data_IF_741756203788
#
_entry.id   IF_741756203788
#
_cell.length_a   1.000
_cell.length_b   1.000
_cell.length_c   1.000
_cell.angle_alpha   90.00
_cell.angle_beta   90.00
_cell.angle_gamma   90.00
#
_symmetry.space_group_name_H-M   'P 1'
#
loop_
_entity.id
_entity.type
_entity.pdbx_description
1 polymer ?
#
# COMPACT_ATOMS: atom_id res chain seq x y z
N UNK A 1 31.41 19.02 9.18
CA UNK A 1 32.09 17.60 8.97
C UNK A 1 31.04 17.53 7.83
N UNK A 2 31.09 17.63 6.41
CA UNK A 2 30.27 17.23 5.24
C UNK A 2 29.98 15.75 5.14
N UNK A 3 28.66 15.54 5.36
CA UNK A 3 28.26 13.73 5.55
C UNK A 3 28.95 14.05 3.74
N UNK A 4 29.84 12.88 2.92
CA UNK A 4 30.02 12.52 1.81
C UNK A 4 28.20 11.50 1.36
N UNK A 5 27.90 12.17 0.02
CA UNK A 5 27.36 11.67 -1.00
C UNK A 5 27.70 9.90 -0.61
N UNK A 6 26.64 9.27 -0.67
CA UNK A 6 26.03 7.91 -0.78
C UNK A 6 26.62 7.58 -2.27
N UNK A 7 27.28 7.01 -2.72
CA UNK A 7 27.51 6.64 -4.66
C UNK A 7 26.19 5.81 -4.64
N UNK A 8 25.39 5.70 -4.77
CA UNK A 8 24.30 5.12 -5.84
C UNK A 8 24.91 3.91 -6.41
N UNK A 9 25.01 2.75 -6.75
CA UNK A 9 25.68 1.48 -7.25
C UNK A 9 25.27 1.47 -8.24
N UNK A 10 26.32 1.36 -8.72
CA UNK A 10 26.21 1.68 -10.69
C UNK A 10 25.62 0.60 -11.00
N UNK A 11 24.65 0.83 -12.23
CA UNK A 11 23.53 -0.17 -12.72
C UNK A 11 24.03 -1.55 -13.06
N UNK A 12 24.65 -1.54 -13.63
CA UNK A 12 25.63 -3.07 -14.06
C UNK A 12 25.90 -3.79 -12.75
N UNK A 13 26.82 -3.25 -11.59
CA UNK A 13 26.75 -4.13 -10.71
C UNK A 13 25.78 -4.40 -9.93
N UNK A 14 24.56 -3.74 -9.81
CA UNK A 14 23.12 -4.46 -9.25
C UNK A 14 22.67 -5.50 -10.15
N UNK A 15 22.69 -5.12 -11.84
CA UNK A 15 21.86 -6.53 -12.52
C UNK A 15 22.83 -7.75 -12.50
N UNK A 16 24.56 -7.52 -12.30
CA UNK A 16 25.28 -8.40 -12.06
C UNK A 16 25.11 -9.27 -10.62
N UNK A 17 24.77 -8.88 -9.66
CA UNK A 17 24.69 -9.33 -8.39
C UNK A 17 23.39 -10.12 -7.95
N UNK A 18 21.99 -9.41 -8.90
CA UNK A 18 20.90 -10.04 -8.74
C UNK A 18 20.99 -11.19 -9.47
N UNK A 19 21.34 -11.43 -10.96
CA UNK A 19 21.79 -12.43 -11.55
C UNK A 19 22.57 -13.21 -11.39
N UNK A 20 23.50 -13.12 -10.60
CA UNK A 20 24.10 -14.25 -9.76
C UNK A 20 23.20 -14.98 -8.58
N UNK A 21 22.61 -14.30 -7.89
CA UNK A 21 21.87 -14.78 -6.70
C UNK A 21 20.79 -15.56 -7.09
N UNK A 22 20.02 -15.06 -8.33
CA UNK A 22 19.07 -15.39 -8.72
C UNK A 22 19.19 -16.56 -9.67
N UNK A 23 20.35 -16.65 -10.62
CA UNK A 23 21.07 -17.66 -11.53
C UNK A 23 21.30 -19.30 -10.48
N UNK A 24 22.04 -18.74 -9.37
CA UNK A 24 22.48 -19.82 -8.75
C UNK A 24 21.42 -20.53 -7.72
N UNK A 25 20.28 -19.72 -7.64
CA UNK A 25 19.30 -20.89 -6.80
C UNK A 25 18.50 -20.75 -7.80
N UNK A 26 18.05 -20.32 -8.89
CA UNK A 26 16.83 -21.21 -9.81
C UNK A 26 17.01 -21.88 -11.05
N UNK A 27 18.56 -22.03 -11.60
CA UNK A 27 19.27 -21.20 -12.60
C UNK A 27 19.17 -20.83 -13.85
N UNK A 28 19.98 -20.86 -15.12
CA UNK A 28 20.11 -19.86 -15.95
C UNK A 28 18.56 -20.11 -16.74
N UNK A 29 17.94 -20.41 -16.79
CA UNK A 29 16.90 -20.66 -17.97
C UNK A 29 15.52 -19.70 -17.12
N UNK A 30 15.16 -20.15 -16.04
CA UNK A 30 14.34 -19.15 -15.62
C UNK A 30 14.47 -17.89 -15.00
N UNK A 31 15.61 -17.60 -14.34
CA UNK A 31 16.21 -16.06 -14.41
C UNK A 31 16.63 -15.43 -15.50
N UNK A 32 17.02 -16.32 -17.21
CA UNK A 32 16.54 -15.32 -18.02
C UNK A 32 15.22 -14.84 -18.30
N UNK A 33 14.10 -15.75 -18.00
CA UNK A 33 12.75 -15.79 -18.79
C UNK A 33 12.35 -14.22 -17.88
N UNK A 34 12.59 -14.55 -16.41
CA UNK A 34 12.14 -13.30 -15.70
C UNK A 34 12.72 -11.83 -16.06
N UNK A 35 13.75 -12.04 -16.35
CA UNK A 35 14.69 -10.85 -16.85
C UNK A 35 14.08 -10.04 -18.06
N UNK A 36 13.77 -11.21 -19.27
CA UNK A 36 13.27 -11.14 -20.58
C UNK A 36 11.60 -10.37 -20.47
N UNK A 37 10.55 -10.87 -19.01
CA UNK A 37 9.46 -10.42 -18.57
C UNK A 37 9.59 -9.60 -18.06
N UNK A 38 10.51 -8.99 -17.46
CA UNK A 38 10.87 -7.89 -16.45
C UNK A 38 11.03 -6.64 -17.59
N UNK A 39 11.69 -6.91 -18.20
CA UNK A 39 12.33 -5.81 -19.16
C UNK A 39 10.93 -5.58 -20.39
N UNK A 40 10.17 -6.64 -20.55
CA UNK A 40 9.25 -6.16 -21.59
C UNK A 40 8.00 -6.06 -20.92
N UNK A 41 7.51 -5.97 -20.05
CA UNK A 41 6.85 -5.49 -19.30
C UNK A 41 6.59 -4.02 -18.70
N UNK A 42 8.06 -3.79 -18.71
CA UNK A 42 8.39 -2.05 -18.44
C UNK A 42 8.51 -1.83 -19.91
N UNK A 43 8.80 -2.35 -20.90
CA UNK A 43 8.80 -1.39 -22.70
C UNK A 43 7.32 -1.32 -22.79
N UNK A 44 6.40 -2.18 -22.45
CA UNK A 44 4.97 -2.40 -22.39
C UNK A 44 4.07 -1.34 -21.66
N UNK A 45 4.55 -1.29 -20.45
CA UNK A 45 3.92 -0.38 -19.54
C UNK A 45 4.52 1.07 -19.98
N UNK A 46 6.20 1.65 -20.79
CA UNK A 46 6.35 2.38 -21.06
C UNK A 46 5.40 2.86 -22.32
N UNK A 47 4.56 2.35 -22.81
CA UNK A 47 3.79 2.54 -24.36
C UNK A 47 2.71 4.10 -23.88
N UNK A 48 2.74 5.18 -25.35
CA UNK A 48 2.19 6.16 -24.51
C UNK A 48 0.22 6.03 -24.41
N UNK A 49 0.21 4.83 -25.08
CA UNK A 49 -1.73 4.36 -24.79
C UNK A 49 -1.41 3.82 -23.16
N UNK A 50 -0.79 3.21 -22.64
CA UNK A 50 -1.01 2.72 -21.20
C UNK A 50 -0.59 4.06 -20.67
N UNK A 51 0.44 4.61 -20.50
CA UNK A 51 0.71 6.00 -20.37
C UNK A 51 -0.80 6.84 -20.05
N UNK A 52 -1.48 6.84 -21.06
CA UNK A 52 -2.83 7.51 -20.87
C UNK A 52 -4.00 6.74 -20.27
N UNK A 53 -3.78 5.14 -20.60
CA UNK A 53 -5.26 4.79 -19.37
C UNK A 53 -4.73 4.72 -17.95
N UNK A 54 -3.28 5.36 -17.38
CA UNK A 54 -2.59 5.73 -16.31
C UNK A 54 -3.37 7.04 -15.76
N UNK A 55 -3.38 7.90 -16.90
CA UNK A 55 -3.86 9.34 -16.52
C UNK A 55 -5.32 9.39 -16.05
N UNK A 56 -6.11 8.46 -15.74
CA UNK A 56 -7.47 8.41 -15.60
C UNK A 56 -7.71 9.17 -14.47
N UNK A 57 -7.21 10.36 -13.65
CA UNK A 57 -7.24 10.46 -12.29
C UNK A 57 -6.43 12.16 -12.31
N UNK A 58 -5.84 12.59 -13.00
CA UNK A 58 -5.06 13.78 -13.25
C UNK A 58 -5.98 15.07 -12.73
N UNK A 59 -6.90 14.76 -12.68
CA UNK A 59 -8.12 15.64 -11.58
C UNK A 59 -8.08 15.79 -10.46
N UNK A 60 -7.76 14.72 -9.73
CA UNK A 60 -7.77 14.71 -8.41
C UNK A 60 -6.16 15.51 -8.37
N UNK A 61 -5.01 15.40 -9.30
CA UNK A 61 -3.81 15.35 -8.69
C UNK A 61 -3.64 17.23 -8.63
N UNK A 62 -4.58 17.79 -9.77
CA UNK A 62 -4.85 19.14 -10.25
C UNK A 62 -6.01 20.10 -9.20
N UNK A 63 -6.78 19.35 -8.67
CA UNK A 63 -7.76 19.43 -8.26
C UNK A 63 -6.94 20.27 -6.67
N UNK A 64 -5.90 19.39 -6.14
CA UNK A 64 -5.47 19.49 -4.35
C UNK A 64 -3.77 19.59 -4.82
N UNK A 65 -3.68 19.71 -6.29
CA UNK A 65 -1.73 20.01 -6.40
C UNK A 65 -0.86 19.21 -5.48
N UNK A 66 -1.41 18.06 -6.19
CA UNK A 66 -0.16 17.30 -5.80
C UNK A 66 0.17 16.27 -6.84
N UNK A 67 0.78 15.13 -6.61
CA UNK A 67 1.30 14.09 -7.75
C UNK A 67 1.15 12.84 -6.95
N UNK A 68 0.50 12.18 -7.33
CA UNK A 68 -0.21 11.31 -6.60
C UNK A 68 -0.49 9.99 -7.86
N UNK A 69 -0.30 10.49 -9.16
CA UNK A 69 -1.05 9.58 -10.85
C UNK A 69 0.69 8.97 -11.18
N UNK A 70 0.63 8.31 -11.67
CA UNK A 70 1.41 8.00 -12.76
C UNK A 70 2.88 7.72 -12.43
N UNK A 71 3.21 6.84 -11.34
CA UNK A 71 4.73 6.40 -10.81
C UNK A 71 4.92 5.32 -11.49
N UNK A 72 6.11 5.19 -12.31
CA UNK A 72 6.82 4.59 -13.15
C UNK A 72 7.68 4.02 -11.90
N UNK A 73 7.33 2.60 -11.26
CA UNK A 73 8.10 1.94 -10.36
C UNK A 73 9.74 1.43 -11.43
N UNK A 74 10.61 1.99 -10.62
CA UNK A 74 11.74 1.90 -11.70
C UNK A 74 11.72 -0.01 -12.26
N UNK A 75 12.65 -0.28 -13.29
CA UNK A 75 12.52 -1.83 -13.62
C UNK A 75 13.67 -2.19 -12.65
N UNK A 76 14.38 -1.55 -12.14
CA UNK A 76 15.64 -1.90 -10.92
C UNK A 76 14.26 -2.30 -9.61
N UNK A 77 13.75 -1.65 -9.57
CA UNK A 77 12.86 -2.30 -7.96
C UNK A 77 11.86 -3.52 -8.18
N UNK A 78 11.65 -3.76 -9.88
CA UNK A 78 10.76 -4.79 -10.76
C UNK A 78 11.74 -6.15 -10.42
N UNK A 79 13.32 -5.82 -10.93
CA UNK A 79 13.97 -6.69 -10.91
C UNK A 79 14.80 -7.28 -9.10
N UNK A 80 14.39 -6.29 -8.29
CA UNK A 80 15.13 -6.69 -7.12
C UNK A 80 13.95 -7.63 -5.84
N UNK A 81 12.78 -7.21 -7.06
CA UNK A 81 11.75 -8.13 -6.90
C UNK A 81 10.73 -7.79 -5.00
N UNK A 82 11.11 -6.44 -5.01
CA UNK A 82 10.50 -5.21 -4.09
C UNK A 82 9.20 -5.27 -4.57
N UNK A 83 8.46 -5.53 -5.88
CA UNK A 83 7.39 -5.10 -6.35
C UNK A 83 6.40 -6.65 -6.78
N UNK A 84 5.20 -6.52 -6.54
CA UNK A 84 4.20 -7.56 -7.20
C UNK A 84 3.00 -6.92 -7.67
N UNK A 85 3.18 -5.78 -7.95
CA UNK A 85 2.35 -4.72 -8.37
C UNK A 85 2.25 -3.33 -9.05
N UNK A 86 2.62 -3.10 -10.09
CA UNK A 86 3.04 -1.84 -10.22
C UNK A 86 2.13 -0.37 -9.92
N UNK A 87 2.35 0.38 -9.07
CA UNK A 87 2.03 1.09 -8.72
C UNK A 87 0.25 1.40 -9.44
N UNK A 88 -0.62 1.51 -8.83
CA UNK A 88 -2.01 2.10 -8.74
C UNK A 88 -2.53 2.98 -8.39
N UNK A 89 -2.64 4.34 -8.90
CA UNK A 89 -3.52 5.36 -7.70
C UNK A 89 -4.63 4.52 -7.24
N UNK A 90 -5.08 5.00 -6.16
CA UNK A 90 -6.75 4.55 -5.73
C UNK A 90 -7.28 5.52 -6.03
N UNK A 91 -8.50 4.99 -7.00
CA UNK A 91 -9.74 5.59 -7.35
C UNK A 91 -10.40 6.32 -6.18
N UNK A 92 -10.74 8.06 -6.40
CA UNK A 92 -11.63 8.35 -5.02
C UNK A 92 -12.98 8.20 -5.16
N UNK A 93 -13.98 7.58 -5.64
CA UNK A 93 -14.80 6.82 -5.93
C UNK A 93 -14.76 5.98 -5.09
N UNK A 94 -14.17 4.88 -5.61
CA UNK A 94 -13.94 3.32 -4.95
C UNK A 94 -13.68 3.74 -3.75
N UNK A 95 -12.73 4.34 -3.05
CA UNK A 95 -12.30 4.66 -1.90
C UNK A 95 -13.44 5.30 -0.50
N UNK A 96 -14.12 5.95 -1.34
CA UNK A 96 -15.42 6.81 -0.44
C UNK A 96 -16.11 5.46 -0.14
N UNK A 97 -16.90 4.67 -1.23
CA UNK A 97 -17.73 3.94 -0.92
C UNK A 97 -17.14 2.52 -0.40
N UNK A 98 -15.69 2.26 -0.25
CA UNK A 98 -15.46 1.50 1.11
C UNK A 98 -15.90 1.62 2.28
N UNK A 99 -15.19 3.22 2.26
CA UNK A 99 -15.85 3.76 3.74
C UNK A 99 -16.89 3.64 3.79
N UNK A 100 -17.72 3.73 3.47
CA UNK A 100 -19.59 4.51 3.47
C UNK A 100 -19.82 2.87 3.46
N UNK A 101 -19.52 1.32 2.94
CA UNK A 101 -19.61 0.33 3.02
C UNK A 101 -19.06 0.01 4.64
N UNK A 102 -17.80 0.66 5.00
CA UNK A 102 -17.57 0.38 6.35
C UNK A 102 -18.49 0.66 7.54
N UNK A 103 -19.33 1.94 7.32
CA UNK A 103 -20.16 2.92 8.10
C UNK A 103 -21.65 1.89 8.08
N UNK A 104 -22.03 1.52 7.06
CA UNK A 104 -22.88 1.01 6.78
C UNK A 104 -22.77 -0.83 7.67
N UNK A 105 -21.68 -1.54 7.32
CA UNK A 105 -21.44 -2.68 8.17
C UNK A 105 -21.30 -2.30 9.59
N UNK A 106 -20.81 -1.40 9.71
CA UNK A 106 -20.74 -1.08 11.39
C UNK A 106 -21.22 0.39 11.90
N UNK A 107 -22.52 0.55 12.01
CA UNK A 107 -22.90 2.14 12.41
C UNK A 107 -22.36 2.76 13.32
N UNK A 108 -22.09 2.17 14.45
CA UNK A 108 -21.29 2.63 15.58
C UNK A 108 -19.80 2.89 15.47
N UNK A 109 -19.64 2.92 14.41
CA UNK A 109 -18.23 2.97 14.15
C UNK A 109 -17.76 4.69 14.89
N UNK A 110 -16.90 5.05 15.59
CA UNK A 110 -16.00 6.63 15.36
C UNK A 110 -14.69 6.47 14.87
N UNK A 111 -14.99 6.94 13.67
CA UNK A 111 -13.50 7.36 13.16
C UNK A 111 -12.39 8.38 14.23
N UNK A 112 -12.69 9.12 14.74
CA UNK A 112 -11.89 9.36 15.85
C UNK A 112 -11.01 8.45 17.16
N UNK A 113 -11.61 7.41 17.17
CA UNK A 113 -11.01 6.85 17.67
C UNK A 113 -9.66 5.88 17.23
N UNK A 114 -10.20 5.66 15.86
CA UNK A 114 -9.17 4.62 14.92
C UNK A 114 -8.09 6.00 13.99
N UNK A 115 -7.02 4.82 14.59
CA UNK A 115 -5.99 5.15 12.84
C UNK A 115 -6.29 5.02 12.13
N UNK A 116 -6.29 5.36 10.49
CA UNK A 116 -6.20 4.87 9.75
C UNK A 116 -4.68 4.43 9.18
N UNK A 117 -4.59 2.95 8.82
CA UNK A 117 -3.13 2.51 8.03
C UNK A 117 -2.98 2.50 6.48
N UNK A 118 -2.36 2.67 5.88
CA UNK A 118 -2.40 2.31 4.47
C UNK A 118 -1.26 1.48 4.29
N UNK A 119 -1.23 0.31 3.74
CA UNK A 119 -0.05 -0.37 3.23
C UNK A 119 0.59 -0.33 2.02
N UNK A 120 1.75 0.25 1.91
CA UNK A 120 2.27 0.32 0.49
C UNK A 120 1.79 1.54 -0.33
N UNK A 121 1.58 2.65 0.63
CA UNK A 121 1.14 3.63 0.46
C UNK A 121 1.70 4.39 -0.97
N UNK A 122 2.35 3.80 -1.48
CA UNK A 122 2.74 4.87 -2.93
C UNK A 122 3.01 6.10 -2.49
N UNK A 123 2.27 7.18 -3.61
CA UNK A 123 2.72 8.51 -3.52
C UNK A 123 1.61 9.04 -2.40
N UNK A 124 1.12 8.58 -1.70
CA UNK A 124 0.04 8.90 -0.75
C UNK A 124 -1.63 9.41 -0.78
N UNK A 125 -1.85 8.97 -1.95
CA UNK A 125 -3.39 8.90 -2.39
C UNK A 125 -4.05 8.72 -1.31
N UNK A 126 -4.26 7.41 -1.34
CA UNK A 126 -5.23 7.01 0.14
C UNK A 126 -4.95 7.73 1.58
N UNK A 127 -4.32 8.41 1.82
CA UNK A 127 -3.61 9.22 2.69
C UNK A 127 -4.60 10.63 3.06
N UNK A 128 -4.46 11.11 2.11
CA UNK A 128 -5.20 12.40 1.43
C UNK A 128 -6.42 12.31 1.48
N UNK A 129 -7.00 11.11 1.03
CA UNK A 129 -8.75 11.13 0.99
C UNK A 129 -8.90 10.94 2.24
N UNK A 130 -8.42 9.73 2.90
CA UNK A 130 -8.62 9.39 4.69
C UNK A 130 -8.19 10.77 5.21
N UNK A 131 -7.79 11.93 5.06
CA UNK A 131 -7.78 12.63 5.73
C UNK A 131 -9.30 13.50 5.94
N UNK A 132 -9.49 13.37 4.78
CA UNK A 132 -10.67 13.65 4.72
C UNK A 132 -12.11 13.24 5.38
N UNK A 133 -11.99 12.11 6.30
CA UNK A 133 -12.61 11.93 7.16
C UNK A 133 -12.10 11.96 8.72
N UNK A 134 -12.87 12.32 9.85
CA UNK A 134 -12.56 12.32 11.11
C UNK A 134 -11.45 11.52 11.89
N UNK A 135 -10.39 10.84 11.18
CA UNK A 135 -9.59 9.71 11.63
C UNK A 135 -8.84 10.32 12.73
N UNK A 136 -8.13 9.51 13.82
CA UNK A 136 -7.68 10.37 15.24
C UNK A 136 -6.31 10.30 14.52
N UNK A 137 -5.54 9.64 13.38
CA UNK A 137 -4.21 9.72 12.60
C UNK A 137 -4.72 9.03 11.44
N UNK A 138 -3.47 9.65 10.40
CA UNK A 138 -3.51 8.75 9.13
C UNK A 138 -2.08 8.50 8.91
N UNK A 139 -2.00 7.18 8.77
CA UNK A 139 -0.62 6.53 8.37
C UNK A 139 -0.19 5.46 7.41
N UNK A 140 0.97 6.29 6.49
CA UNK A 140 1.18 5.62 5.42
C UNK A 140 2.44 4.79 5.86
N UNK A 141 2.40 3.43 5.39
CA UNK A 141 3.86 2.32 5.48
C UNK A 141 3.89 2.33 4.31
N UNK A 142 5.45 2.89 3.39
CA UNK A 142 5.74 2.47 1.80
C UNK A 142 7.22 2.29 2.29
N UNK A 143 7.74 1.29 1.67
CA UNK A 143 8.88 0.36 1.39
C UNK A 143 10.04 1.62 0.35
N UNK A 144 9.73 2.16 -0.67
CA UNK A 144 10.49 2.68 -1.71
C UNK A 144 10.39 4.24 -1.36
N UNK A 145 12.28 4.21 -1.04
CA UNK A 145 12.14 5.80 -0.51
C UNK A 145 11.62 6.69 -1.77
N UNK A 146 11.70 6.44 -3.44
CA UNK A 146 11.50 7.62 -4.33
C UNK A 146 9.65 7.93 -3.78
N UNK A 147 9.46 6.95 -3.83
CA UNK A 147 7.65 7.31 -3.42
C UNK A 147 7.04 7.79 -2.28
N UNK A 148 8.14 7.71 -1.34
CA UNK A 148 7.90 7.78 -0.07
C UNK A 148 8.53 9.15 0.45
N UNK A 149 9.50 9.65 -0.40
CA UNK A 149 9.64 11.37 -0.73
C UNK A 149 8.28 11.93 -1.32
N UNK A 150 7.52 11.09 -2.28
CA UNK A 150 6.55 12.05 -3.04
C UNK A 150 5.24 11.99 -2.33
N UNK A 151 4.96 11.27 -0.93
CA UNK A 151 3.90 11.07 -0.41
C UNK A 151 4.19 12.03 0.39
N UNK A 152 5.30 12.25 1.04
CA UNK A 152 5.57 13.53 2.16
C UNK A 152 5.77 14.83 1.57
N UNK A 153 5.98 15.21 -0.03
CA UNK A 153 5.80 16.27 -0.24
C UNK A 153 4.35 16.40 -0.65
N UNK A 154 3.56 15.41 -1.06
CA UNK A 154 2.14 15.75 -1.42
C UNK A 154 1.26 15.97 -0.12
N UNK A 155 1.45 15.06 1.15
CA UNK A 155 0.89 15.53 2.58
C UNK A 155 1.19 17.01 2.95
N UNK A 156 2.36 17.59 2.76
CA UNK A 156 2.86 18.95 2.97
C UNK A 156 1.63 19.84 2.09
N UNK A 157 1.69 19.57 0.69
CA UNK A 157 0.88 20.44 -0.43
C UNK A 157 -0.88 20.39 -0.22
N UNK A 158 -1.09 19.13 0.55
CA UNK A 158 -2.68 18.64 0.38
C UNK A 158 -3.16 19.82 1.26
N UNK A 159 -4.40 20.81 0.60
CA UNK A 159 -4.92 21.44 1.56
C UNK A 159 -6.84 21.16 0.46
N UNK A 160 -7.46 20.76 1.20
CA UNK A 160 -9.17 20.57 1.10
C UNK A 160 -9.81 21.25 2.12
N UNK A 161 -10.87 21.29 1.38
CA UNK A 161 -12.17 22.12 2.60
C UNK A 161 -12.70 20.88 3.24
N UNK A 162 -12.66 19.77 3.17
CA UNK A 162 -13.13 18.58 3.37
C UNK A 162 -12.08 17.97 4.40
N UNK A 163 -10.99 18.65 4.44
CA UNK A 163 -9.79 17.92 5.52
C UNK A 163 -10.50 17.75 7.34
N UNK A 164 -10.59 16.53 7.86
CA UNK A 164 -11.13 16.66 9.26
C UNK A 164 -10.01 16.05 9.80
N UNK A 165 -8.37 15.40 9.30
CA UNK A 165 -7.46 14.79 10.07
C UNK A 165 -6.45 15.52 9.40
N UNK A 166 -5.24 16.22 9.90
CA UNK A 166 -4.30 16.88 9.94
C UNK A 166 -3.40 15.90 10.58
N UNK A 167 -3.37 14.81 11.48
CA UNK A 167 -2.12 14.35 11.97
C UNK A 167 -2.03 12.89 10.69
N UNK A 168 -1.45 13.51 9.77
CA UNK A 168 -1.08 12.42 8.45
C UNK A 168 0.79 12.57 8.56
N UNK A 169 1.20 10.98 8.52
CA UNK A 169 3.00 10.83 8.17
C UNK A 169 2.47 9.61 7.58
N UNK A 170 4.01 9.34 6.42
CA UNK A 170 4.51 8.42 5.85
C UNK A 170 5.61 7.65 6.34
N UNK A 171 5.31 6.22 6.71
CA UNK A 171 6.92 5.89 7.35
C UNK A 171 7.37 5.50 5.71
N UNK A 172 8.65 5.07 5.69
CA UNK A 172 9.55 4.82 4.94
C UNK A 172 10.16 3.40 6.10
N UNK A 173 8.94 2.67 5.59
CA UNK A 173 9.56 1.19 6.46
C UNK A 173 8.90 -0.17 5.47
N UNK A 174 9.54 -1.45 6.10
CA UNK A 174 8.86 -2.75 5.33
C UNK A 174 7.44 -3.22 6.15
N UNK A 175 6.35 -2.91 5.52
CA UNK A 175 4.88 -3.77 6.47
C UNK A 175 5.27 -4.94 6.99
N UNK A 176 6.29 -5.98 6.32
CA UNK A 176 6.31 -7.35 7.04
C UNK A 176 6.88 -7.23 8.03
N UNK A 177 7.52 -6.25 8.30
CA UNK A 177 8.24 -5.98 9.91
C UNK A 177 7.98 -4.79 10.82
N UNK A 178 6.49 -4.27 10.32
CA UNK A 178 5.84 -3.28 11.33
C UNK A 178 4.84 -3.99 11.92
N UNK A 179 5.06 -3.19 13.34
CA UNK A 179 4.43 -3.22 14.60
C UNK A 179 3.60 -2.42 14.54
N UNK A 180 2.15 -3.06 14.87
CA UNK A 180 1.00 -2.26 14.58
C UNK A 180 1.03 -1.66 16.28
N UNK A 181 0.58 -0.89 16.10
CA UNK A 181 0.30 0.02 17.33
C UNK A 181 -0.95 -0.22 18.23
N UNK A 182 -0.78 0.06 19.37
CA UNK A 182 -2.21 -1.03 20.52
C UNK A 182 -3.21 -0.35 20.35
N UNK A 183 -3.70 0.27 19.45
CA UNK A 183 -5.18 1.20 19.00
C UNK A 183 -5.90 1.31 18.35
N UNK A 184 -7.13 1.74 18.13
CA UNK A 184 -8.23 0.89 17.06
C UNK A 184 -7.54 0.97 15.80
N UNK A 185 -8.09 0.44 14.58
CA UNK A 185 -6.60 0.60 13.47
C UNK A 185 -8.26 0.42 12.47
N UNK A 186 -8.56 0.92 11.40
CA UNK A 186 -8.87 0.85 10.06
C UNK A 186 -7.15 0.35 8.80
N UNK A 187 -7.15 -0.38 8.62
CA UNK A 187 -6.41 -1.09 7.73
C UNK A 187 -6.74 -0.96 6.28
N UNK A 188 -5.94 0.05 5.33
CA UNK A 188 -6.23 -0.25 4.08
C UNK A 188 -5.26 -1.52 3.41
N UNK A 189 -5.64 -1.67 2.26
CA UNK A 189 -4.53 -2.72 1.44
C UNK A 189 -5.15 -2.79 -0.38
N UNK A 190 -4.21 -2.44 -0.66
CA UNK A 190 -4.55 -2.01 -1.93
C UNK A 190 -3.00 -3.52 -2.78
N UNK A 191 -3.43 -4.29 -2.74
CA UNK A 191 -2.53 -5.44 -2.97
C UNK A 191 -1.09 -4.94 -3.41
N UNK A 192 -0.36 -4.01 -1.84
CA UNK A 192 0.70 -4.57 -1.52
C UNK A 192 1.92 -5.25 -2.08
N UNK A 193 1.43 -6.44 -1.68
CA UNK A 193 2.03 -7.86 -1.25
C UNK A 193 2.25 -8.73 -1.31
N UNK A 194 2.68 -9.79 -2.27
CA UNK A 194 2.69 -10.75 -2.28
C UNK A 194 1.82 -11.88 -1.26
N UNK A 195 1.75 -13.05 -1.43
CA UNK A 195 0.77 -13.64 -0.45
C UNK A 195 1.57 -14.35 0.44
N UNK A 196 3.15 -14.36 0.48
CA UNK A 196 3.74 -15.10 2.15
C UNK A 196 4.11 -13.38 2.47
N UNK A 197 4.21 -12.07 1.98
CA UNK A 197 4.04 -10.82 2.45
C UNK A 197 2.70 -11.04 3.10
N UNK A 198 2.05 -10.81 2.52
CA UNK A 198 0.39 -10.55 3.39
C UNK A 198 -0.09 -11.40 4.62
N UNK A 199 0.62 -12.75 4.57
CA UNK A 199 0.76 -13.62 5.50
C UNK A 199 1.05 -13.38 6.69
N UNK A 200 2.16 -13.16 6.23
CA UNK A 200 3.66 -11.98 7.79
C UNK A 200 2.71 -11.09 8.13
N UNK A 201 2.25 -9.86 7.49
CA UNK A 201 1.01 -8.96 8.10
C UNK A 201 0.62 -9.03 8.59
N UNK A 202 -0.43 -10.46 8.35
CA UNK A 202 -1.61 -10.84 8.84
C UNK A 202 -1.08 -11.67 10.40
N UNK A 203 -0.56 -12.46 9.98
CA UNK A 203 0.15 -12.70 11.36
C UNK A 203 1.03 -12.05 12.87
N UNK A 204 1.45 -10.52 11.96
CA UNK A 204 1.98 -9.38 12.97
C UNK A 204 0.40 -8.83 13.68
N UNK A 205 -0.20 -8.69 12.98
CA UNK A 205 -1.42 -8.03 13.53
C UNK A 205 -2.28 -9.13 14.02
N UNK A 206 -2.51 -10.27 13.83
CA UNK A 206 -2.81 -11.56 15.22
C UNK A 206 -2.15 -11.70 16.41
N UNK A 207 -0.78 -11.40 16.28
CA UNK A 207 -0.34 -11.19 17.26
C UNK A 207 -0.37 -9.83 18.53
N UNK A 208 -0.50 -9.24 17.64
CA UNK A 208 -0.72 -8.03 18.55
C UNK A 208 -1.97 -7.70 18.74
N UNK A 209 -2.77 -8.20 18.12
CA UNK A 209 -4.40 -8.37 18.83
C UNK A 209 -4.60 -9.44 20.06
N UNK A 210 -3.58 -10.44 20.07
CA UNK A 210 -3.35 -10.95 21.36
C UNK A 210 -3.01 -10.63 22.34
N UNK A 211 -2.20 -9.31 22.35
CA UNK A 211 -1.73 -8.64 23.01
C UNK A 211 -2.43 -7.81 23.34
N UNK A 212 -3.20 -7.30 22.53
CA UNK A 212 -3.71 -5.56 22.57
C UNK A 212 -4.90 -5.54 22.12
N UNK A 213 -5.93 -6.42 22.66
CA UNK A 213 -7.31 -6.75 21.95
C UNK A 213 -7.98 -5.46 21.81
N UNK A 214 -8.68 -4.77 20.40
CA UNK A 214 -9.19 -3.85 20.14
C UNK A 214 -9.86 -4.16 18.71
N UNK A 215 -10.51 -3.19 18.40
CA UNK A 215 -11.25 -3.01 17.33
C UNK A 215 -10.76 -2.60 16.11
N UNK A 216 -10.63 -3.60 15.18
CA UNK A 216 -9.58 -3.75 13.70
C UNK A 216 -10.67 -3.83 12.46
N UNK A 217 -10.92 -3.22 11.89
CA UNK A 217 -11.07 -3.38 10.20
C UNK A 217 -9.98 -3.70 8.84
N UNK A 218 -9.88 -3.96 8.09
CA UNK A 218 -9.23 -4.28 7.16
C UNK A 218 -10.01 -3.85 5.90
N UNK A 219 -9.88 -2.92 5.24
CA UNK A 219 -10.67 -2.76 3.97
C UNK A 219 -9.60 -2.98 2.87
N UNK A 220 -9.83 -4.16 1.99
CA UNK A 220 -8.57 -4.57 1.16
C UNK A 220 -9.49 -4.24 -0.36
N UNK A 221 -8.87 -3.48 -1.09
CA UNK A 221 -9.13 -3.29 -2.29
C UNK A 221 -8.04 -3.76 -3.51
N UNK A 222 -8.80 -4.18 -4.65
CA UNK A 222 -8.92 -5.56 -5.42
C UNK A 222 -8.66 -6.39 -4.80
N UNK A 223 -9.06 -7.27 -3.96
CA UNK A 223 -8.76 -8.45 -3.23
C UNK A 223 -8.27 -9.41 -3.99
N UNK A 224 -7.38 -9.44 -4.53
CA UNK A 224 -6.50 -10.92 -5.69
C UNK A 224 -6.28 -11.76 -4.49
N UNK A 225 -5.81 -11.51 -3.27
CA UNK A 225 -5.28 -12.60 -1.96
C UNK A 225 -5.82 -12.55 -1.10
N UNK A 226 -7.73 -12.62 -1.48
CA UNK A 226 -8.89 -12.85 0.37
C UNK A 226 -8.43 -13.70 0.70
N UNK A 227 -8.39 -15.03 0.61
CA UNK A 227 -7.91 -15.97 0.86
C UNK A 227 -6.87 -16.18 2.26
N UNK A 228 -6.32 -15.21 2.32
CA UNK A 228 -5.62 -15.31 3.53
C UNK A 228 -5.70 -14.43 4.74
N UNK A 229 -6.76 -13.38 4.46
CA UNK A 229 -7.30 -12.92 5.05
C UNK A 229 -8.68 -13.76 5.94
N UNK A 230 -9.24 -14.55 4.69
CA UNK A 230 -10.73 -15.49 4.90
C UNK A 230 -10.31 -17.07 5.94
N UNK A 231 -8.97 -17.03 5.76
CA UNK A 231 -8.10 -18.35 6.48
C UNK A 231 -7.68 -17.91 7.97
N UNK A 232 -8.01 -16.36 8.30
CA UNK A 232 -7.41 -16.06 9.78
C UNK A 232 -8.58 -16.26 10.10
N UNK A 233 -8.78 -17.39 11.79
CA UNK A 233 -9.80 -17.02 12.65
C UNK A 233 -10.17 -15.72 13.75
N UNK A 234 -9.29 -14.27 13.35
CA UNK A 234 -9.13 -12.91 13.80
C UNK A 234 -10.29 -12.65 13.30
N UNK A 235 -10.18 -12.61 12.07
CA UNK A 235 -11.37 -11.43 10.92
C UNK A 235 -12.24 -12.81 10.45
N UNK A 236 -13.25 -11.92 10.50
CA UNK A 236 -14.84 -12.39 9.53
C UNK A 236 -14.94 -11.07 8.19
N UNK A 237 -15.11 -11.61 7.21
CA UNK A 237 -15.86 -10.62 6.21
C UNK A 237 -17.17 -10.28 6.40
N UNK A 238 -17.38 -8.60 6.73
CA UNK A 238 -18.59 -8.55 7.18
C UNK A 238 -19.07 -7.72 5.82
N UNK A 239 -18.62 -6.58 4.55
CA UNK A 239 -19.41 -6.00 3.71
C UNK A 239 -18.37 -6.50 2.23
N UNK A 240 -18.24 -5.74 1.20
CA UNK A 240 -17.41 -6.24 0.16
C UNK A 240 -18.48 -6.42 -1.02
N UNK A 241 -17.24 -6.06 -2.14
CA UNK A 241 -18.13 -6.31 -3.50
C UNK A 241 -17.12 -7.56 -4.48
N UNK A 242 -16.74 -7.09 -5.63
CA UNK A 242 -15.94 -7.78 -6.50
C UNK A 242 -14.46 -7.25 -6.67
N UNK A 243 -14.79 -6.14 -5.98
CA UNK A 243 -13.58 -4.50 -6.29
C UNK A 243 -12.74 -4.41 -5.17
N UNK A 244 -13.98 -4.85 -3.76
CA UNK A 244 -13.42 -4.70 -2.59
C UNK A 244 -13.64 -5.96 -1.90
N UNK A 245 -12.97 -6.09 -0.45
CA UNK A 245 -13.45 -6.87 1.16
C UNK A 245 -13.39 -6.01 1.80
N UNK A 246 -14.31 -5.92 2.89
CA UNK A 246 -13.86 -5.26 4.33
C UNK A 246 -14.06 -6.33 5.34
N UNK A 247 -13.33 -6.75 6.05
CA UNK A 247 -13.01 -7.29 6.89
C UNK A 247 -13.32 -6.52 8.59
N UNK A 248 -13.58 -7.45 9.52
CA UNK A 248 -13.12 -6.95 10.36
C UNK A 248 -12.94 -7.77 11.84
N UNK A 249 -12.12 -7.52 13.07
CA UNK A 249 -12.07 -8.62 14.00
C UNK A 249 -12.97 -9.46 14.24
N UNK A 250 -12.85 -10.55 14.56
CA UNK A 250 -13.66 -11.56 14.92
C UNK A 250 -13.47 -10.97 16.52
N UNK A 251 -14.51 -10.66 17.50
CA UNK A 251 -14.99 -10.78 18.65
C UNK A 251 -15.61 -11.99 18.88
N UNK A 252 -14.79 -12.91 19.77
CA UNK A 252 -15.12 -13.93 20.04
C UNK A 252 -15.82 -13.27 21.58
N UNK A 253 -17.23 -13.68 21.51
CA UNK A 253 -17.52 -12.93 23.17
C UNK A 253 -17.29 -14.45 24.29
N UNK A 254 -15.95 -13.47 25.12
CA UNK A 254 -15.47 -14.57 26.30
C UNK A 254 -16.33 -14.07 27.45
#
# INVERSE_FOLDING_TARGET
>A
MAAEPTSEPRLLSTIHHWWRENSARDGFFPTSKRFVSALWEFVRESTPARRRQRYGDVEYDWDFRVDTTGATVGWRDRLLGHFHSPYQPTEPALFHEMLASLIQASPKIDFREFTFIDIGSGKGRALLMAADYPFRRVLGIELLPALHRVAQENIKKYESDSQQCFAIECLLADAGEFAFLPEPTVLYLFNPLAESGLAKLVSNLEHSLREHPRPVFVLYHNPLLEHVLARSQAFKRVAGTHQYSIFSRNVTAS
#
